data_IF_076108467600
#
_entry.id   IF_076108467600
#
_cell.length_a   1.000
_cell.length_b   1.000
_cell.length_c   1.000
_cell.angle_alpha   90.00
_cell.angle_beta   90.00
_cell.angle_gamma   90.00
#
_symmetry.space_group_name_H-M   'P 1'
#
loop_
_entity.id
_entity.type
_entity.pdbx_description
1 polymer ?
#
# COMPACT_ATOMS: atom_id res chain seq x y z
N UNK A 1 -22.00 15.92 -11.33
CA UNK A 1 -22.63 15.22 -10.50
C UNK A 1 -21.22 14.82 -9.65
N UNK A 2 -21.09 14.81 -8.28
CA UNK A 2 -19.88 14.55 -7.55
C UNK A 2 -20.23 12.78 -7.53
N UNK A 3 -19.17 12.14 -7.67
CA UNK A 3 -19.19 10.80 -7.77
C UNK A 3 -19.43 10.32 -6.33
N UNK A 4 -20.59 9.65 -6.07
CA UNK A 4 -20.75 9.27 -4.90
C UNK A 4 -19.57 8.05 -4.00
N UNK A 5 -18.47 8.73 -3.47
CA UNK A 5 -17.82 7.91 -2.47
C UNK A 5 -18.65 7.87 -1.33
N UNK A 6 -20.13 6.67 -1.02
CA UNK A 6 -19.97 5.93 -0.60
C UNK A 6 -19.62 4.92 0.41
N UNK A 7 -19.53 4.66 1.64
CA UNK A 7 -20.42 5.62 3.09
C UNK A 7 -19.26 5.62 4.10
N UNK A 8 -18.85 6.51 4.16
CA UNK A 8 -17.97 7.05 5.54
C UNK A 8 -19.47 7.90 6.31
N UNK A 9 -20.38 6.44 6.64
CA UNK A 9 -21.72 7.23 7.54
C UNK A 9 -20.75 7.17 8.92
N UNK A 10 -21.06 8.52 9.53
CA UNK A 10 -22.05 8.47 10.97
C UNK A 10 -21.36 7.98 12.15
N UNK A 11 -20.38 7.25 11.79
CA UNK A 11 -19.36 7.13 13.59
C UNK A 11 -18.11 6.90 13.04
N UNK A 12 -17.47 8.16 13.91
CA UNK A 12 -16.02 8.47 14.18
C UNK A 12 -15.50 7.13 14.59
N UNK A 13 -14.67 6.47 13.89
CA UNK A 13 -13.93 5.12 13.91
C UNK A 13 -13.12 5.62 15.11
N UNK A 14 -13.10 4.91 15.60
CA UNK A 14 -11.81 5.35 16.92
C UNK A 14 -10.26 4.98 16.53
N UNK A 15 -9.52 6.12 17.20
CA UNK A 15 -8.32 6.27 16.23
C UNK A 15 -7.50 4.54 15.76
N UNK A 16 -7.56 4.07 16.51
CA UNK A 16 -7.50 2.28 16.01
C UNK A 16 -7.90 1.80 14.87
N UNK A 17 -9.42 2.06 14.36
CA UNK A 17 -9.67 1.97 12.91
C UNK A 17 -9.67 2.98 11.94
N UNK A 18 -9.14 4.13 12.21
CA UNK A 18 -8.56 4.67 10.94
C UNK A 18 -6.75 4.69 11.18
N UNK A 19 -6.28 3.80 11.78
CA UNK A 19 -4.93 3.76 12.14
C UNK A 19 -5.32 2.38 11.18
N UNK A 20 -5.74 1.74 10.68
CA UNK A 20 -6.15 0.34 10.35
C UNK A 20 -6.76 0.63 9.07
N UNK A 21 -7.27 1.39 8.54
CA UNK A 21 -7.58 2.14 7.21
C UNK A 21 -6.49 2.74 6.22
N UNK A 22 -5.65 3.56 7.52
CA UNK A 22 -4.46 3.90 6.79
C UNK A 22 -3.61 2.96 6.60
N UNK A 23 -3.49 1.55 7.06
CA UNK A 23 -2.52 0.65 7.21
C UNK A 23 -2.70 -0.17 6.04
N UNK A 24 -3.91 -0.15 5.47
CA UNK A 24 -4.78 -1.18 4.68
C UNK A 24 -4.48 0.03 3.06
N UNK A 25 -4.63 0.97 3.19
CA UNK A 25 -4.76 1.99 1.91
C UNK A 25 -3.23 2.36 1.30
N UNK A 26 -2.39 2.67 2.26
CA UNK A 26 -0.85 2.30 2.62
C UNK A 26 -0.09 1.09 2.26
N UNK A 27 -0.46 0.34 2.32
CA UNK A 27 0.07 -1.17 2.06
C UNK A 27 -0.78 -1.40 0.49
N UNK A 28 -1.58 -1.36 0.19
CA UNK A 28 -2.04 -1.60 -1.09
C UNK A 28 -1.72 -0.51 -2.01
N UNK A 29 -1.05 0.88 -1.93
CA UNK A 29 -0.23 1.73 -2.64
C UNK A 29 0.92 1.52 -2.60
N UNK A 30 1.49 1.24 -1.61
CA UNK A 30 3.12 0.25 -1.58
C UNK A 30 2.99 -0.67 -2.27
N UNK A 31 2.22 -1.58 -1.98
CA UNK A 31 2.09 -3.13 -3.39
C UNK A 31 1.79 -2.76 -4.41
N UNK A 32 0.98 -1.69 -5.17
CA UNK A 32 0.98 -1.11 -6.19
C UNK A 32 2.14 -0.16 -7.30
N UNK A 33 2.67 0.29 -5.90
CA UNK A 33 3.69 1.46 -6.60
C UNK A 33 5.26 0.40 -6.05
N UNK A 34 5.21 -0.52 -5.78
CA UNK A 34 6.23 -1.46 -5.29
C UNK A 34 6.32 -2.51 -6.24
N UNK A 35 4.95 -3.01 -7.07
CA UNK A 35 4.90 -4.10 -8.20
C UNK A 35 5.20 -3.29 -9.56
N UNK A 36 4.94 -2.16 -9.90
CA UNK A 36 5.09 -1.52 -10.81
C UNK A 36 6.71 -0.99 -11.08
N UNK A 37 7.05 -0.62 -9.97
CA UNK A 37 8.74 -0.25 -10.45
C UNK A 37 9.53 -1.61 -9.99
N UNK A 38 9.11 -2.46 -9.35
CA UNK A 38 9.83 -4.01 -9.48
C UNK A 38 9.68 -4.57 -10.55
N UNK A 39 8.47 -4.20 -11.28
CA UNK A 39 8.05 -4.96 -12.33
C UNK A 39 9.04 -4.76 -13.66
N UNK A 40 8.56 -3.24 -13.43
CA UNK A 40 9.61 -2.59 -14.83
C UNK A 40 10.84 -2.58 -14.97
N UNK A 41 11.82 -2.84 -13.29
CA UNK A 41 13.36 -2.70 -12.91
C UNK A 41 13.48 -4.57 -13.61
N UNK A 42 12.85 -5.06 -13.26
CA UNK A 42 13.09 -6.54 -13.49
C UNK A 42 12.33 -7.26 -15.23
N UNK A 43 11.62 -6.40 -15.78
CA UNK A 43 11.92 -6.61 -17.17
C UNK A 43 12.91 -5.76 -17.64
N UNK A 44 13.45 -4.58 -17.28
CA UNK A 44 14.46 -3.62 -18.09
C UNK A 44 15.69 -4.87 -17.97
N UNK A 45 15.75 -5.53 -16.51
CA UNK A 45 17.15 -6.13 -15.89
C UNK A 45 17.18 -7.68 -17.48
N UNK A 46 15.89 -8.25 -17.61
CA UNK A 46 15.60 -9.46 -18.14
C UNK A 46 15.65 -10.41 -17.71
N UNK A 47 15.77 -10.48 -16.48
CA UNK A 47 15.51 -11.08 -15.63
C UNK A 47 13.93 -12.29 -15.66
N UNK A 48 14.02 -13.53 -15.82
CA UNK A 48 13.36 -14.69 -16.71
C UNK A 48 12.53 -15.49 -15.23
N UNK A 49 11.29 -15.30 -15.13
CA UNK A 49 10.54 -16.48 -14.26
C UNK A 49 10.28 -16.36 -12.80
N UNK A 50 11.47 -16.61 -11.87
CA UNK A 50 10.84 -17.31 -10.69
C UNK A 50 12.10 -16.03 -10.15
N UNK A 51 13.50 -15.84 -9.97
CA UNK A 51 13.83 -14.99 -10.00
C UNK A 51 13.41 -13.84 -9.88
N UNK A 52 12.29 -13.00 -10.98
CA UNK A 52 11.27 -11.97 -11.44
C UNK A 52 10.39 -11.77 -10.11
N UNK A 53 9.66 -12.60 -10.06
CA UNK A 53 8.90 -12.70 -9.08
C UNK A 53 8.82 -12.81 -8.03
N UNK A 54 10.16 -13.69 -7.43
CA UNK A 54 11.18 -13.64 -5.68
C UNK A 54 11.48 -11.96 -5.61
N UNK A 55 12.45 -11.36 -6.83
CA UNK A 55 12.55 -10.07 -6.71
C UNK A 55 11.58 -9.35 -6.25
N UNK A 56 10.24 -9.03 -7.21
CA UNK A 56 8.94 -8.24 -7.24
C UNK A 56 8.70 -9.00 -5.45
N UNK A 57 8.47 -9.50 -5.47
CA UNK A 57 7.59 -10.34 -4.04
C UNK A 57 8.22 -9.70 -2.99
N UNK A 58 9.69 -9.62 -2.94
CA UNK A 58 10.12 -8.95 -2.29
C UNK A 58 10.58 -7.32 -1.95
N UNK A 59 10.62 -7.00 -2.94
CA UNK A 59 10.23 -5.12 -2.73
C UNK A 59 8.84 -4.72 -3.12
N UNK A 60 8.27 -5.46 -3.23
CA UNK A 60 6.24 -5.38 -2.81
C UNK A 60 6.26 -5.54 -1.37
N UNK A 61 6.57 -6.41 -0.89
CA UNK A 61 6.56 -7.10 0.72
C UNK A 61 7.47 -5.89 1.14
N UNK A 62 8.35 -5.14 0.90
CA UNK A 62 9.23 -4.30 1.29
C UNK A 62 9.08 -2.74 1.73
N UNK A 63 8.17 -2.54 -0.06
CA UNK A 63 7.45 -0.99 0.11
C UNK A 63 6.07 -1.26 0.58
N UNK A 64 5.31 -2.33 0.67
CA UNK A 64 4.00 -2.23 1.48
C UNK A 64 3.91 -2.27 2.84
N UNK A 65 4.70 -2.44 3.61
CA UNK A 65 5.61 -2.90 5.01
C UNK A 65 5.82 -1.19 4.99
N UNK A 66 7.13 -0.55 4.51
CA UNK A 66 7.21 1.08 4.77
C UNK A 66 5.60 1.79 4.56
N UNK A 67 5.23 2.08 3.68
CA UNK A 67 4.27 2.79 3.20
C UNK A 67 3.08 2.54 3.83
N UNK A 68 2.83 1.24 4.46
CA UNK A 68 1.58 0.79 5.03
C UNK A 68 1.80 1.49 6.42
N UNK A 69 3.48 1.29 6.93
CA UNK A 69 3.83 1.71 8.31
C UNK A 69 3.54 3.11 8.58
N UNK A 70 4.04 3.90 7.44
CA UNK A 70 4.08 5.23 7.45
C UNK A 70 2.64 6.19 7.39
N UNK A 71 1.86 5.45 6.44
CA UNK A 71 0.28 6.13 6.76
C UNK A 71 -0.25 5.94 7.87
N UNK A 72 -0.14 4.35 8.52
CA UNK A 72 -0.73 4.40 9.65
C UNK A 72 -0.39 5.24 10.70
N UNK A 73 1.16 5.28 11.06
CA UNK A 73 1.12 6.35 11.63
C UNK A 73 0.91 7.85 11.78
N UNK A 74 0.98 8.31 10.53
CA UNK A 74 0.38 9.51 9.86
C UNK A 74 -1.27 9.56 10.07
N UNK A 75 -2.19 8.17 10.05
CA UNK A 75 -2.91 8.51 10.51
C UNK A 75 -3.47 8.28 12.00
N UNK A 76 -2.25 7.74 13.12
CA UNK A 76 -2.54 7.88 13.90
C UNK A 76 -2.25 8.61 15.13
N UNK A 77 -1.01 9.56 14.58
CA UNK A 77 -0.75 11.07 14.80
C UNK A 77 -1.94 12.12 14.71
N UNK A 78 -3.30 11.43 13.77
CA UNK A 78 -3.99 12.78 13.09
C UNK A 78 -5.67 12.36 13.63
N UNK A 79 -5.41 10.96 14.73
CA UNK A 79 -6.64 10.67 15.24
C UNK A 79 -6.98 12.03 16.06
#
# INVERSE_FOLDING_TARGET
MPVAVGPYGQSQPSCFDRVKMGFVMGCAVGMAAGALFGTFSCLRIGMRGRELMGGIGKTMMQSGGTFGTFMAIGMGIRC
#
